data_IF_784948683299
#
_entry.id   IF_784948683299
#
_cell.length_a   1.000
_cell.length_b   1.000
_cell.length_c   1.000
_cell.angle_alpha   90.00
_cell.angle_beta   90.00
_cell.angle_gamma   90.00
#
_symmetry.space_group_name_H-M   'P 1'
#
loop_
_entity.id
_entity.type
_entity.pdbx_description
1 polymer ?
#
# COMPACT_ATOMS: atom_id res chain seq x y z
N UNK A 1 10.02 -13.88 -4.76
CA UNK A 1 8.42 -13.82 -5.44
C UNK A 1 8.31 -12.78 -6.60
N UNK A 2 8.05 -13.05 -7.21
CA UNK A 2 7.50 -12.90 -8.78
C UNK A 2 5.99 -11.69 -8.52
N UNK A 3 6.11 -10.51 -8.99
CA UNK A 3 5.20 -10.07 -8.70
C UNK A 3 4.23 -9.83 -9.95
N UNK A 4 2.91 -9.88 -10.19
CA UNK A 4 2.08 -9.78 -11.44
C UNK A 4 1.28 -8.99 -11.02
N UNK A 5 0.60 -8.47 -12.03
CA UNK A 5 -0.77 -7.30 -12.16
C UNK A 5 -1.31 -7.08 -13.05
N UNK A 6 -2.30 -7.08 -13.63
CA UNK A 6 -3.67 -6.85 -14.90
C UNK A 6 -4.57 -6.21 -14.94
N UNK A 7 -5.02 -5.56 -15.77
CA UNK A 7 -5.46 -4.03 -15.75
C UNK A 7 -5.33 -2.98 -16.51
N UNK A 8 -6.68 -1.99 -16.03
CA UNK A 8 -6.30 -0.72 -16.36
C UNK A 8 -4.72 0.15 -15.85
N UNK A 9 -4.17 1.00 -16.59
CA UNK A 9 -2.44 1.05 -16.72
C UNK A 9 -2.28 2.23 -17.17
N UNK A 10 -3.16 3.40 -17.35
CA UNK A 10 -2.82 4.46 -18.14
C UNK A 10 -1.63 5.52 -17.26
N UNK A 11 -2.60 5.48 -15.83
CA UNK A 11 -1.65 6.11 -15.00
C UNK A 11 -0.28 5.30 -14.45
N UNK A 12 0.12 4.38 -15.02
CA UNK A 12 1.61 3.43 -14.53
C UNK A 12 1.12 2.62 -13.12
N UNK A 13 -0.12 1.98 -12.84
CA UNK A 13 -0.79 1.93 -11.86
C UNK A 13 0.23 -0.13 -11.81
N UNK A 14 0.51 -0.57 -13.02
CA UNK A 14 1.07 -1.74 -12.83
C UNK A 14 2.12 -1.85 -12.76
N UNK A 15 3.12 -0.75 -12.87
CA UNK A 15 4.57 -0.53 -12.59
C UNK A 15 5.20 -1.00 -13.70
N UNK A 16 5.06 -1.53 -15.27
CA UNK A 16 5.05 -2.49 -16.60
C UNK A 16 6.64 -1.28 -17.04
N UNK A 17 6.67 -0.06 -16.59
CA UNK A 17 7.40 1.22 -17.06
C UNK A 17 6.59 1.50 -18.73
N UNK A 18 5.51 1.21 -18.67
CA UNK A 18 4.37 1.75 -20.18
C UNK A 18 3.18 1.86 -18.80
N UNK A 19 2.39 2.85 -20.32
CA UNK A 19 1.12 3.21 -19.67
C UNK A 19 -0.26 2.10 -20.37
N UNK A 20 0.50 0.85 -20.66
CA UNK A 20 -0.55 -0.01 -21.58
C UNK A 20 -1.29 -0.74 -20.61
N UNK A 21 -2.48 -0.98 -21.05
CA UNK A 21 -3.28 -1.95 -20.37
C UNK A 21 -3.08 -3.29 -20.74
N UNK A 22 -3.19 -3.85 -19.60
CA UNK A 22 -2.88 -6.28 -19.71
C UNK A 22 -4.28 -6.27 -19.50
N UNK A 23 -4.96 -7.27 -20.37
CA UNK A 23 -5.86 -8.27 -20.10
C UNK A 23 -5.34 -9.53 -19.38
N UNK A 24 -4.46 -9.58 -19.69
CA UNK A 24 -3.63 -11.21 -19.10
C UNK A 24 -2.67 -10.32 -17.91
N UNK A 25 -2.50 -11.19 -16.83
CA UNK A 25 -1.51 -11.02 -15.57
C UNK A 25 0.79 -10.50 -16.57
N UNK A 26 0.43 -9.92 -16.14
CA UNK A 26 2.25 -9.37 -16.83
C UNK A 26 2.63 -9.19 -15.53
N UNK A 27 4.14 -9.38 -15.54
CA UNK A 27 5.37 -9.17 -14.87
C UNK A 27 5.54 -7.95 -14.81
N UNK A 28 5.61 -7.62 -13.16
CA UNK A 28 5.98 -6.13 -12.65
C UNK A 28 7.54 -6.17 -13.06
N UNK A 29 8.03 -5.89 -13.75
CA UNK A 29 9.44 -5.82 -14.31
C UNK A 29 10.36 -4.60 -13.37
N UNK A 30 9.75 -3.41 -13.42
CA UNK A 30 10.64 -2.80 -12.31
C UNK A 30 10.75 -3.19 -10.92
N UNK A 31 9.74 -4.48 -10.18
CA UNK A 31 10.41 -5.23 -9.21
C UNK A 31 11.25 -6.91 -8.99
N UNK A 32 11.40 -6.79 -10.72
CA UNK A 32 11.88 -8.43 -10.61
C UNK A 32 12.99 -8.68 -9.70
N UNK A 33 13.62 -7.91 -9.35
CA UNK A 33 15.12 -8.35 -8.43
C UNK A 33 14.83 -8.27 -6.72
N UNK A 34 13.61 -8.01 -6.30
CA UNK A 34 13.01 -7.21 -5.75
C UNK A 34 12.16 -8.04 -4.69
N UNK A 35 12.25 -9.09 -3.21
CA UNK A 35 11.53 -9.84 -2.64
C UNK A 35 10.86 -9.50 -2.26
N UNK A 36 9.23 -9.06 -2.67
CA UNK A 36 8.37 -8.33 -1.88
C UNK A 36 7.87 -9.26 -0.95
N UNK A 37 7.27 -8.68 0.59
CA UNK A 37 6.38 -9.25 1.40
C UNK A 37 5.43 -8.78 1.54
N UNK A 38 4.67 -7.40 1.06
CA UNK A 38 3.97 -6.86 1.16
C UNK A 38 3.25 -5.84 -0.15
N UNK A 39 1.71 -6.16 -0.53
CA UNK A 39 1.37 -4.86 -1.44
C UNK A 39 0.23 -4.27 -0.88
N UNK A 40 0.22 -3.14 -1.07
CA UNK A 40 -0.94 -2.69 -0.67
C UNK A 40 -1.78 -1.54 -2.06
N UNK A 41 -2.90 -2.01 -2.49
CA UNK A 41 -3.48 -0.82 -3.91
C UNK A 41 -3.81 0.20 -3.28
N UNK A 42 -4.04 1.46 -3.41
CA UNK A 42 -5.05 2.12 -3.59
C UNK A 42 -5.91 2.89 -5.00
N UNK A 43 -6.48 3.26 -5.56
CA UNK A 43 -7.45 3.68 -6.85
C UNK A 43 -6.39 3.33 -8.04
N UNK A 44 -5.35 3.92 -8.22
CA UNK A 44 -4.42 4.19 -9.34
C UNK A 44 -3.02 4.13 -9.00
N UNK A 45 -2.42 3.42 -7.76
CA UNK A 45 -1.27 3.25 -7.44
C UNK A 45 -0.87 2.04 -6.45
N UNK A 46 -0.02 1.64 -6.37
CA UNK A 46 0.13 0.74 -5.43
C UNK A 46 1.43 0.63 -4.36
N UNK A 47 1.67 0.59 -3.26
CA UNK A 47 2.96 0.40 -1.94
C UNK A 47 3.22 -1.24 -2.70
N UNK A 48 4.48 -1.52 -2.43
CA UNK A 48 5.16 -2.57 -2.42
C UNK A 48 6.12 -2.28 -1.28
N UNK A 49 6.13 -3.30 -0.54
CA UNK A 49 7.02 -3.79 0.96
C UNK A 49 8.10 -4.60 0.39
N UNK A 50 9.22 -4.55 0.50
CA UNK A 50 10.15 -5.63 0.34
C UNK A 50 10.62 -6.14 1.92
N UNK A 51 11.04 -7.41 1.70
CA UNK A 51 11.63 -8.52 2.63
C UNK A 51 12.99 -7.63 3.52
N UNK A 52 13.74 -6.67 2.75
CA UNK A 52 14.34 -5.63 3.30
C UNK A 52 13.76 -4.51 3.75
N UNK A 53 12.64 -4.14 4.04
CA UNK A 53 12.31 -3.11 4.94
C UNK A 53 12.01 -1.67 3.43
N UNK A 54 12.25 -1.87 2.12
CA UNK A 54 12.10 -1.04 1.13
C UNK A 54 10.78 -0.68 1.12
N UNK A 55 10.22 0.35 0.63
CA UNK A 55 8.60 0.61 0.51
C UNK A 55 8.89 1.10 -1.59
N UNK A 56 7.85 0.57 -2.31
CA UNK A 56 8.23 1.19 -3.90
C UNK A 56 7.33 1.62 -3.64
N UNK A 57 6.80 2.71 -4.23
CA UNK A 57 5.32 3.19 -5.08
C UNK A 57 5.62 3.42 -6.52
N UNK A 58 4.20 2.78 -7.26
CA UNK A 58 3.75 3.20 -8.66
C UNK A 58 2.90 3.36 -8.85
N UNK A 59 2.36 3.96 -10.33
CA UNK A 59 0.90 4.39 -10.35
C UNK A 59 0.48 6.21 -10.29
N UNK A 60 -0.64 6.51 -10.01
CA UNK A 60 -1.32 8.17 -10.03
C UNK A 60 0.10 8.81 -9.03
N UNK A 61 0.28 9.64 -9.05
CA UNK A 61 1.18 10.66 -8.22
C UNK A 61 0.84 12.29 -8.46
N UNK A 62 -0.83 12.55 -8.26
CA UNK A 62 -1.01 13.74 -8.25
C UNK A 62 -1.68 14.48 -7.17
N UNK A 63 -2.14 13.08 -5.76
CA UNK A 63 -1.49 13.77 -5.11
C UNK A 63 -0.81 13.42 -3.93
N UNK A 64 0.64 12.77 -4.51
CA UNK A 64 1.67 13.00 -3.55
C UNK A 64 2.14 11.28 -3.32
N UNK A 65 0.92 10.78 -3.95
CA UNK A 65 1.11 9.31 -3.22
C UNK A 65 2.34 8.30 -3.45
N UNK A 66 2.96 8.70 -4.34
CA UNK A 66 4.15 8.42 -4.92
C UNK A 66 5.67 8.28 -3.88
N UNK A 67 5.48 9.84 -3.15
CA UNK A 67 6.20 10.27 -2.37
C UNK A 67 7.85 10.72 -2.22
N UNK A 68 7.71 10.77 -4.02
CA UNK A 68 9.18 11.10 -4.35
C UNK A 68 9.50 12.43 -4.46
N UNK A 69 8.77 13.55 -3.63
CA UNK A 69 9.01 15.28 -3.51
C UNK A 69 8.68 15.99 -4.55
N UNK A 70 7.21 14.95 -5.76
CA UNK A 70 6.66 15.81 -6.74
C UNK A 70 5.48 15.00 -6.90
N UNK A 71 4.09 15.23 -8.19
CA UNK A 71 3.48 14.78 -8.02
C UNK A 71 2.91 14.44 -9.28
N UNK A 72 4.60 13.75 -10.54
CA UNK A 72 4.65 13.17 -11.59
C UNK A 72 4.21 11.45 -11.15
N UNK A 73 3.35 11.35 -12.28
CA UNK A 73 3.30 9.83 -12.64
C UNK A 73 4.28 8.94 -11.97
N UNK A 74 4.34 7.70 -11.53
CA UNK A 74 5.16 6.63 -12.08
C UNK A 74 5.19 5.40 -13.01
N UNK A 75 5.29 5.31 -13.81
CA UNK A 75 5.27 4.44 -14.66
C UNK A 75 5.88 2.86 -14.30
N UNK A 76 6.89 2.86 -13.38
CA UNK A 76 7.82 2.15 -12.81
C UNK A 76 7.41 2.57 -11.33
N UNK A 77 8.11 1.00 -10.08
CA UNK A 77 7.84 1.00 -9.43
C UNK A 77 9.64 1.99 -8.85
N UNK A 78 9.18 3.47 -7.73
CA UNK A 78 9.76 4.13 -7.35
C UNK A 78 10.19 3.51 -6.05
N UNK A 79 11.73 3.66 -5.52
CA UNK A 79 11.51 3.75 -4.34
C UNK A 79 11.94 5.09 -3.39
N UNK A 80 11.13 4.76 -1.96
CA UNK A 80 11.26 5.50 -0.85
C UNK A 80 12.22 6.02 -0.69
N UNK A 81 12.72 7.11 0.18
CA UNK A 81 13.92 7.53 0.39
C UNK A 81 14.83 6.61 1.59
N UNK A 82 16.27 6.30 1.45
CA UNK A 82 16.51 5.22 2.26
C UNK A 82 16.73 5.66 3.74
N UNK A 83 16.68 7.13 4.11
CA UNK A 83 17.35 7.53 5.23
C UNK A 83 16.11 7.52 6.26
N UNK A 84 14.69 7.15 5.59
CA UNK A 84 13.46 6.97 6.01
C UNK A 84 14.17 5.65 7.19
N UNK A 85 14.84 4.67 6.84
CA UNK A 85 15.20 3.49 7.49
C UNK A 85 14.52 2.17 6.92
N UNK A 86 14.33 1.00 7.72
CA UNK A 86 13.94 -0.05 6.76
C UNK A 86 12.30 0.11 7.73
N UNK A 87 10.87 -0.71 7.05
CA UNK A 87 9.78 -0.37 6.94
C UNK A 87 9.37 -2.05 7.71
N UNK A 88 8.70 -1.68 8.52
CA UNK A 88 7.86 -3.14 9.23
C UNK A 88 6.51 -3.30 7.94
N UNK A 89 6.00 -2.00 8.11
CA UNK A 89 4.71 -1.68 7.61
C UNK A 89 4.20 -1.04 6.79
N UNK A 90 3.23 -1.27 5.81
CA UNK A 90 2.70 -0.21 4.98
C UNK A 90 0.82 0.01 4.59
N UNK A 91 0.80 0.92 4.32
CA UNK A 91 -0.84 1.23 4.36
C UNK A 91 -0.68 1.98 3.41
N UNK A 92 -2.44 1.99 2.59
CA UNK A 92 -2.97 2.92 1.78
C UNK A 92 -4.68 3.18 2.13
N UNK A 93 -4.90 4.20 1.96
CA UNK A 93 -6.76 4.61 1.61
C UNK A 93 -6.98 4.29 0.01
N UNK A 94 -8.12 3.99 -0.20
CA UNK A 94 -8.88 3.88 -1.34
C UNK A 94 -9.66 5.00 -1.48
N UNK A 95 -10.29 6.12 -0.59
CA UNK A 95 -10.92 7.15 -0.75
C UNK A 95 -10.29 8.47 -1.02
N UNK A 96 -8.89 8.63 -0.30
CA UNK A 96 -8.14 9.97 -0.16
C UNK A 96 -6.62 9.80 -0.55
N UNK A 97 -6.52 8.65 -0.97
CA UNK A 97 -4.85 8.46 -1.55
C UNK A 97 -3.65 9.11 -0.45
N UNK A 98 -4.46 8.65 0.88
CA UNK A 98 -3.58 9.13 1.86
C UNK A 98 -2.63 7.45 2.11
N UNK A 99 -1.32 7.64 2.13
CA UNK A 99 -0.32 6.74 2.42
C UNK A 99 -0.03 6.64 3.81
N UNK A 100 0.89 5.55 4.39
CA UNK A 100 1.06 5.61 5.79
C UNK A 100 2.43 4.45 5.68
N UNK A 101 3.56 4.25 6.43
CA UNK A 101 4.34 3.24 6.60
C UNK A 101 5.24 3.61 8.80
N UNK A 102 4.97 2.27 8.73
CA UNK A 102 5.75 1.91 10.23
C UNK A 102 7.24 1.63 10.13
N UNK A 103 8.06 2.48 10.27
CA UNK A 103 10.06 2.05 10.26
C UNK A 103 9.75 0.91 11.54
N UNK A 104 11.02 -0.22 11.06
CA UNK A 104 11.56 -1.15 12.40
C UNK A 104 12.10 0.17 13.90
N UNK A 105 12.02 1.26 13.71
CA UNK A 105 12.57 1.75 14.97
C UNK A 105 11.04 2.75 15.42
N UNK A 106 10.04 2.29 15.04
CA UNK A 106 8.70 2.84 15.87
C UNK A 106 8.08 4.02 15.15
N UNK A 107 8.63 4.33 13.80
CA UNK A 107 8.46 5.98 13.40
C UNK A 107 7.31 5.80 12.62
N UNK A 108 6.42 6.06 12.83
CA UNK A 108 4.70 6.49 11.55
C UNK A 108 5.30 7.83 10.94
N UNK A 109 5.14 7.22 9.52
CA UNK A 109 5.25 8.39 8.19
C UNK A 109 4.04 8.61 7.44
N UNK A 110 3.71 9.64 6.70
CA UNK A 110 2.27 9.84 6.62
C UNK A 110 2.70 10.63 4.74
N UNK A 111 2.17 9.97 3.61
CA UNK A 111 2.70 11.32 2.44
C UNK A 111 1.04 10.74 1.65
N UNK A 112 0.87 11.86 0.50
CA UNK A 112 -0.41 11.75 -0.08
C UNK A 112 -1.05 12.89 0.09
N UNK A 113 -2.38 12.32 -0.33
CA UNK A 113 -3.55 13.45 0.96
C UNK A 113 -3.74 13.37 2.05
N UNK A 114 -2.93 14.02 2.80
CA UNK A 114 -3.44 14.10 4.34
C UNK A 114 -4.08 15.41 4.83
N UNK A 115 -5.41 14.58 5.13
CA UNK A 115 -6.94 15.71 5.26
C UNK A 115 -6.82 16.68 4.27
N UNK A 116 -6.53 17.97 3.86
CA UNK A 116 -6.29 19.01 2.89
C UNK A 116 -4.97 19.37 2.19
N UNK A 117 -4.22 18.91 2.54
CA UNK A 117 -2.76 18.98 2.46
C UNK A 117 -1.98 17.80 1.51
N UNK A 118 -1.22 18.34 0.21
CA UNK A 118 -0.55 17.33 -0.55
C UNK A 118 0.81 16.61 0.28
N UNK A 119 1.33 15.82 1.08
CA UNK A 119 2.27 15.57 1.17
C UNK A 119 3.05 14.82 0.29
N UNK A 120 4.02 15.86 -0.75
CA UNK A 120 5.04 15.00 -1.84
C UNK A 120 6.02 13.84 -1.26
N UNK A 121 6.37 14.22 0.15
CA UNK A 121 7.37 13.26 0.41
C UNK A 121 6.74 12.44 1.79
N UNK A 122 7.21 11.41 2.73
CA UNK A 122 7.12 10.86 3.59
C UNK A 122 7.45 11.91 4.59
N UNK A 123 6.32 12.48 5.72
CA UNK A 123 6.37 13.06 6.33
C UNK A 123 6.35 12.26 7.94
N UNK A 124 7.28 12.16 8.95
CA UNK A 124 7.10 12.24 9.92
C UNK A 124 6.13 12.72 10.81
N UNK A 125 5.34 11.55 11.80
CA UNK A 125 4.54 12.22 12.76
C UNK A 125 5.14 12.00 14.05
N UNK A 126 4.24 12.47 15.44
CA UNK A 126 4.29 12.36 16.51
C UNK A 126 3.40 11.10 16.65
N UNK A 127 3.00 9.98 16.31
CA UNK A 127 2.10 9.26 15.81
C UNK A 127 2.59 7.50 16.15
N UNK A 128 2.11 6.70 16.99
CA UNK A 128 3.20 5.21 17.07
C UNK A 128 2.47 4.04 16.31
N UNK A 129 1.28 4.16 15.53
CA UNK A 129 0.32 3.56 15.10
C UNK A 129 -0.09 4.18 14.00
N UNK A 130 0.16 3.00 12.87
CA UNK A 130 -0.65 3.22 11.34
C UNK A 130 -2.68 3.70 12.11
N UNK A 131 -2.93 3.17 12.53
CA UNK A 131 -4.97 3.42 12.81
C UNK A 131 -4.98 4.95 13.73
N UNK A 132 -4.14 4.98 13.93
CA UNK A 132 -3.83 6.71 14.22
C UNK A 132 -3.62 7.15 13.31
N UNK A 133 -2.83 6.94 12.70
CA UNK A 133 -2.57 8.05 10.99
C UNK A 133 -3.62 7.74 10.42
N UNK A 134 -4.73 6.53 10.50
CA UNK A 134 -5.52 7.17 9.26
C UNK A 134 -6.61 8.06 10.13
N UNK A 135 -6.82 7.89 11.05
CA UNK A 135 -7.57 8.23 11.90
C UNK A 135 -7.99 10.05 12.11
N UNK A 136 -6.82 9.91 12.06
CA UNK A 136 -6.14 11.57 12.38
C UNK A 136 -6.16 12.31 10.37
N UNK A 137 -5.94 11.46 10.02
CA UNK A 137 -5.12 12.00 8.47
C UNK A 137 -5.78 11.96 7.02
N UNK A 138 -6.79 10.76 7.62
CA UNK A 138 -7.85 10.43 6.44
C UNK A 138 -9.06 11.41 6.46
N UNK A 139 -10.07 11.28 5.25
CA UNK A 139 -11.41 12.13 4.85
C UNK A 139 -11.85 10.87 4.35
N UNK A 140 -12.72 10.46 4.02
CA UNK A 140 -13.33 10.71 6.33
C UNK A 140 -12.09 9.57 7.02
N UNK A 141 -12.34 10.00 8.11
CA UNK A 141 -11.32 9.08 9.37
C UNK A 141 -11.77 8.00 8.74
N UNK A 142 -10.69 6.77 8.80
CA UNK A 142 -10.99 5.40 8.34
C UNK A 142 -9.66 4.30 9.21
N UNK A 143 -9.97 3.29 9.35
CA UNK A 143 -8.66 2.45 9.70
C UNK A 143 -8.43 1.62 8.52
N UNK A 144 -7.25 1.52 8.21
CA UNK A 144 -6.62 0.74 6.88
C UNK A 144 -6.48 -0.78 6.90
N UNK A 145 -6.87 -1.43 8.13
CA UNK A 145 -7.11 -3.16 8.23
C UNK A 145 -8.50 -3.05 9.07
N UNK A 146 -8.81 -4.40 8.75
CA UNK A 146 -10.17 -4.52 9.45
C UNK A 146 -9.98 -4.50 10.66
N UNK A 147 -11.11 -4.18 11.63
CA UNK A 147 -10.92 -4.07 13.12
C UNK A 147 -10.88 -5.98 13.56
N UNK A 148 -9.71 -6.66 14.14
CA UNK A 148 -9.37 -7.59 15.19
C UNK A 148 -10.75 -7.50 16.03
N UNK A 149 -11.71 -8.00 16.58
CA UNK A 149 -12.27 -8.13 17.21
C UNK A 149 -12.15 -9.51 18.28
N UNK A 150 -10.74 -9.29 19.50
CA UNK A 150 -10.68 -10.47 20.25
C UNK A 150 -11.58 -10.78 21.02
N UNK A 151 -12.72 -11.41 20.49
CA UNK A 151 -14.13 -11.51 21.35
C UNK A 151 -13.29 -12.12 22.48
N UNK A 152 -13.26 -12.08 23.50
CA UNK A 152 -13.30 -12.38 24.85
C UNK A 152 -14.41 -13.17 25.58
N UNK A 153 -15.73 -13.57 24.60
CA UNK A 153 -16.36 -14.27 24.96
C UNK A 153 -17.07 -15.26 23.51
N UNK A 154 -17.05 -16.35 23.67
CA UNK A 154 -17.45 -17.03 22.42
C UNK A 154 -19.00 -17.07 22.21
N UNK A 155 -18.86 -16.26 21.74
CA UNK A 155 -20.62 -16.27 21.37
C UNK A 155 -20.70 -16.52 19.65
N UNK A 156 -21.82 -17.20 19.13
CA UNK A 156 -21.37 -17.97 17.57
C UNK A 156 -21.67 -17.17 16.24
N UNK A 157 -21.63 -15.62 16.94
CA UNK A 157 -21.81 -14.57 15.59
C UNK A 157 -20.46 -13.93 15.56
N UNK A 158 -18.98 -13.79 16.68
CA UNK A 158 -18.18 -13.38 16.49
C UNK A 158 -17.43 -14.50 15.61
N UNK A 159 -17.84 -15.59 15.23
CA UNK A 159 -16.49 -16.41 14.48
C UNK A 159 -17.09 -16.15 12.72
N UNK A 160 -18.55 -16.04 12.92
CA UNK A 160 -18.83 -15.31 11.16
C UNK A 160 -17.94 -14.33 10.52
N UNK A 161 -17.80 -13.38 11.25
CA UNK A 161 -17.32 -11.92 11.19
C UNK A 161 -15.95 -12.40 10.66
N UNK A 162 -15.03 -12.54 12.04
CA UNK A 162 -13.63 -13.09 12.04
C UNK A 162 -13.64 -14.26 10.64
N UNK A 163 -14.45 -15.19 9.99
CA UNK A 163 -14.22 -15.96 9.02
C UNK A 163 -14.02 -15.14 7.69
N UNK A 164 -15.44 -14.03 7.41
CA UNK A 164 -15.67 -13.01 6.53
C UNK A 164 -14.80 -12.15 6.31
N UNK A 165 -13.86 -12.00 7.21
CA UNK A 165 -13.03 -10.74 6.97
C UNK A 165 -11.12 -11.51 6.87
N UNK A 166 -11.04 -12.91 7.21
CA UNK A 166 -10.22 -13.54 6.70
C UNK A 166 -9.98 -13.58 5.04
N UNK A 167 -11.60 -14.16 4.82
CA UNK A 167 -11.30 -14.24 3.27
C UNK A 167 -11.49 -12.48 2.29
N UNK A 168 -11.06 -11.95 2.92
CA UNK A 168 -10.52 -10.52 2.47
C UNK A 168 -9.16 -10.38 2.52
N UNK A 169 -7.89 -10.53 3.18
CA UNK A 169 -6.80 -10.87 3.51
C UNK A 169 -6.40 -11.91 2.31
N UNK A 170 -5.29 -11.32 1.56
CA UNK A 170 -4.87 -12.12 0.77
C UNK A 170 -3.55 -12.22 1.63
N UNK A 171 -3.58 -13.73 2.16
CA UNK A 171 -2.58 -13.75 3.03
C UNK A 171 -2.05 -15.38 2.63
N UNK A 172 -1.19 -15.09 1.29
CA UNK A 172 -0.68 -16.17 0.57
C UNK A 172 0.81 -16.45 1.24
N UNK A 173 1.02 -16.71 2.46
CA UNK A 173 2.52 -17.19 3.03
C UNK A 173 3.26 -17.99 2.60
N UNK A 174 2.64 -19.13 1.63
CA UNK A 174 3.16 -20.09 0.52
C UNK A 174 3.64 -20.10 -0.71
N UNK A 175 2.91 -18.15 -1.13
CA UNK A 175 3.04 -18.17 -2.78
C UNK A 175 4.35 -18.20 -3.65
N UNK A 176 4.84 -18.41 -3.71
CA UNK A 176 5.92 -18.07 -5.11
C UNK A 176 5.59 -16.72 -5.41
N UNK A 177 4.74 -16.50 -5.83
CA UNK A 177 3.79 -15.27 -7.11
C UNK A 177 3.06 -14.82 -5.64
N UNK A 178 3.05 -13.22 -6.19
CA UNK A 178 2.22 -12.23 -5.19
C UNK A 178 1.49 -11.97 -6.88
N UNK A 179 0.19 -11.84 -6.88
CA UNK A 179 -0.80 -11.95 -7.98
C UNK A 179 -1.83 -10.76 -7.83
N UNK A 180 -1.74 -9.14 -7.92
CA UNK A 180 -2.45 -8.34 -7.61
C UNK A 180 -3.67 -7.58 -8.97
N UNK A 181 -4.50 -7.59 -8.64
CA UNK A 181 -5.82 -6.99 -9.75
C UNK A 181 -5.72 -5.71 -9.71
N UNK A 182 -5.85 -4.87 -11.10
CA UNK A 182 -6.16 -3.80 -10.82
C UNK A 182 -6.90 -3.31 -11.90
N UNK A 183 -8.44 -3.36 -11.43
CA UNK A 183 -9.73 -3.43 -12.36
C UNK A 183 -10.43 -2.38 -11.92
N UNK A 184 -10.39 -1.32 -12.64
CA UNK A 184 -11.98 -0.40 -12.82
C UNK A 184 -12.02 -0.14 -14.55
#
# INVERSE_FOLDING_TARGET
MNLYGWGYNALGQLGTNTGTNYAEPIQVTSLKKVVIKQIVCGPNFFLALSRSGHVYACGEGTSGQIGKGDVANATGATQLPEKLGSFSQVAATNTSNLCAALNDAGEVYIWGRCRFELVKSPMKTELSSLDDAFACYSSPPVTWRPLSIVSAVPNEYGGDVLTSLKNCLIEDVNAQVVHFVVTF
#
